data_IF_577537423768
#
_entry.id   IF_577537423768
#
_cell.length_a   1.000
_cell.length_b   1.000
_cell.length_c   1.000
_cell.angle_alpha   90.00
_cell.angle_beta   90.00
_cell.angle_gamma   90.00
#
_symmetry.space_group_name_H-M   'P 1'
#
loop_
_entity.id
_entity.type
_entity.pdbx_description
1 polymer ?
#
# COMPACT_ATOMS: atom_id res chain seq x y z
N UNK A 1 6.45 -6.83 1.51
CA UNK A 1 5.86 -7.12 2.35
C UNK A 1 4.44 -8.37 2.40
N UNK A 2 4.78 -9.67 2.66
CA UNK A 2 3.40 -10.54 2.10
C UNK A 2 2.96 -11.02 3.67
N UNK A 3 1.77 -10.60 3.95
CA UNK A 3 0.99 -10.95 5.72
C UNK A 3 -0.50 -10.76 5.52
N UNK A 4 -0.63 -11.93 6.38
CA UNK A 4 -2.02 -12.52 6.87
C UNK A 4 -2.12 -11.57 8.21
N UNK A 5 -2.72 -10.47 8.56
CA UNK A 5 -3.30 -9.72 9.96
C UNK A 5 -4.31 -10.32 10.47
N UNK A 6 -4.03 -10.50 11.56
CA UNK A 6 -4.76 -11.57 12.83
C UNK A 6 -5.74 -10.10 13.45
N UNK A 7 -6.89 -10.01 13.34
CA UNK A 7 -7.56 -8.89 14.11
C UNK A 7 -7.97 -9.28 15.44
N UNK A 8 -7.85 -10.15 15.72
CA UNK A 8 -8.54 -11.09 16.79
C UNK A 8 -7.34 -11.49 17.75
N UNK A 9 -7.33 -11.77 19.03
CA UNK A 9 -6.41 -12.09 19.84
C UNK A 9 -7.10 -11.90 21.45
N UNK A 10 -6.75 -13.07 22.07
CA UNK A 10 -7.19 -13.06 23.35
C UNK A 10 -7.50 -12.64 24.28
N UNK A 11 -6.27 -11.97 24.24
CA UNK A 11 -5.70 -10.65 25.54
C UNK A 11 -5.96 -9.27 25.08
N UNK A 12 -5.60 -9.06 23.38
CA UNK A 12 -5.03 -7.85 23.11
C UNK A 12 -6.76 -6.86 21.88
N UNK A 13 -6.90 -5.85 22.78
CA UNK A 13 -8.07 -5.27 21.91
C UNK A 13 -7.86 -5.08 20.33
N UNK A 14 -9.08 -5.31 19.40
CA UNK A 14 -9.35 -5.09 17.99
C UNK A 14 -8.29 -4.18 17.87
N UNK A 15 -8.63 -2.63 18.44
CA UNK A 15 -7.99 -1.64 18.32
C UNK A 15 -6.76 -1.35 18.35
N UNK A 16 -6.13 -2.18 19.20
CA UNK A 16 -4.92 -2.31 19.07
C UNK A 16 -3.93 -3.15 18.00
N UNK A 17 -4.73 -4.26 17.40
CA UNK A 17 -4.39 -5.23 16.26
C UNK A 17 -4.50 -3.86 15.57
N UNK A 18 -5.22 -3.18 15.07
CA UNK A 18 -5.40 -2.29 13.56
C UNK A 18 -4.48 -1.36 14.02
N UNK A 19 -4.18 -0.55 15.06
CA UNK A 19 -3.13 0.69 15.26
C UNK A 19 -1.66 -0.10 14.95
N UNK A 20 -1.29 -1.50 15.34
CA UNK A 20 -0.19 -2.35 14.86
C UNK A 20 0.21 -2.51 13.55
N UNK A 21 -0.70 -2.74 13.01
CA UNK A 21 -0.84 -2.80 11.46
C UNK A 21 -0.82 -1.38 10.91
N UNK A 22 -1.37 -0.87 11.52
CA UNK A 22 -1.45 0.68 10.57
C UNK A 22 0.20 1.14 10.69
N UNK A 23 0.96 0.90 11.84
CA UNK A 23 2.31 1.09 12.14
C UNK A 23 3.23 -0.34 11.42
N UNK A 24 3.11 -0.91 11.11
CA UNK A 24 3.61 -2.12 10.48
C UNK A 24 4.02 -1.75 8.89
N UNK A 25 2.53 -1.36 8.11
CA UNK A 25 2.14 -0.62 6.90
C UNK A 25 3.15 0.66 6.67
N UNK A 26 3.33 1.48 7.43
CA UNK A 26 3.83 2.91 7.49
C UNK A 26 5.28 2.66 7.57
N UNK A 27 5.94 1.70 8.63
CA UNK A 27 7.56 1.59 9.03
C UNK A 27 7.79 0.47 7.66
N UNK A 28 6.82 -0.12 6.77
CA UNK A 28 7.78 -0.82 5.40
C UNK A 28 7.47 0.21 4.55
N UNK A 29 6.16 0.89 4.29
CA UNK A 29 6.52 2.02 2.95
C UNK A 29 7.70 2.69 3.18
N UNK A 30 7.91 3.56 4.71
CA UNK A 30 9.37 4.23 4.39
C UNK A 30 10.49 3.82 4.71
N UNK A 31 10.63 2.76 4.84
CA UNK A 31 12.03 1.62 4.77
C UNK A 31 11.98 1.64 3.04
N UNK A 32 11.46 1.15 2.40
CA UNK A 32 11.17 1.33 1.18
C UNK A 32 11.31 2.03 0.36
N UNK A 33 10.98 3.52 0.72
CA UNK A 33 10.99 4.51 -0.01
C UNK A 33 12.22 5.16 0.76
N UNK A 34 12.99 5.05 1.55
CA UNK A 34 14.24 5.50 2.01
C UNK A 34 15.62 4.40 1.67
N UNK A 35 15.65 3.56 0.68
CA UNK A 35 16.70 2.79 0.27
C UNK A 35 16.72 4.08 -1.60
N UNK A 36 18.01 3.82 -1.51
CA UNK A 36 18.77 4.40 -2.78
C UNK A 36 18.28 3.94 -4.23
N UNK A 37 17.79 4.82 -5.00
CA UNK A 37 17.03 4.53 -6.16
C UNK A 37 17.93 4.08 -7.36
N UNK A 38 17.64 3.43 -7.89
CA UNK A 38 18.45 2.44 -9.32
C UNK A 38 18.40 3.60 -10.44
N UNK A 39 19.70 3.52 -11.57
CA UNK A 39 19.97 4.81 -12.33
C UNK A 39 18.56 5.06 -13.36
N UNK A 40 17.90 6.13 -13.33
CA UNK A 40 17.16 6.22 -14.16
C UNK A 40 15.48 6.40 -13.51
N UNK A 41 15.25 5.66 -12.19
CA UNK A 41 14.35 5.40 -11.09
C UNK A 41 14.25 6.65 -10.44
N UNK A 42 12.99 7.93 -10.82
CA UNK A 42 12.37 8.66 -9.94
C UNK A 42 11.84 8.71 -8.56
N UNK A 43 11.55 7.51 -7.95
CA UNK A 43 10.89 6.97 -6.66
C UNK A 43 10.31 6.06 -6.88
N UNK A 44 10.47 5.04 -5.52
CA UNK A 44 10.46 3.74 -5.34
C UNK A 44 8.46 4.03 -5.29
N UNK A 45 8.15 3.17 -6.33
CA UNK A 45 6.33 2.83 -6.11
C UNK A 45 6.10 1.74 -5.76
N UNK A 46 4.69 0.87 -5.49
CA UNK A 46 4.38 -0.14 -4.96
C UNK A 46 3.46 -0.68 -5.81
N UNK A 47 3.21 -1.99 -5.90
CA UNK A 47 2.65 -3.00 -6.25
C UNK A 47 2.00 -3.66 -4.73
N UNK A 48 0.27 -3.05 -4.66
CA UNK A 48 -0.34 -4.06 -4.00
C UNK A 48 -1.27 -4.60 -3.81
N UNK A 49 -1.37 -6.03 -2.94
CA UNK A 49 -2.89 -6.65 -2.88
C UNK A 49 -3.48 -6.21 -1.98
N UNK A 50 -4.88 -6.53 -1.62
CA UNK A 50 -5.23 -6.78 -0.50
C UNK A 50 -6.82 -7.55 -0.61
N UNK A 51 -7.08 -8.42 0.02
CA UNK A 51 -8.25 -9.01 0.29
C UNK A 51 -8.55 -10.45 1.47
N UNK A 52 -9.24 -10.87 1.80
CA UNK A 52 -9.49 -12.06 2.79
C UNK A 52 -8.42 -13.11 2.91
N UNK A 53 -7.89 -13.39 1.75
CA UNK A 53 -6.79 -14.47 1.77
C UNK A 53 -5.77 -14.16 0.58
N UNK A 54 -4.64 -14.14 0.35
CA UNK A 54 -3.38 -14.54 -0.76
C UNK A 54 -4.52 -14.44 -1.93
N UNK A 55 -4.87 -15.65 -1.93
CA UNK A 55 -5.87 -16.19 -3.50
C UNK A 55 -6.42 -15.80 -3.97
N UNK A 56 -7.48 -14.58 -2.99
CA UNK A 56 -8.35 -13.79 -3.09
C UNK A 56 -8.10 -12.38 -3.11
N UNK A 57 -6.79 -11.68 -3.05
CA UNK A 57 -6.13 -10.70 -3.18
C UNK A 57 -6.49 -9.90 -3.94
N UNK A 58 -7.07 -8.58 -4.34
CA UNK A 58 -7.54 -7.76 -5.69
C UNK A 58 -6.10 -6.96 -5.98
N UNK A 59 -6.16 -6.06 -6.51
CA UNK A 59 -5.12 -5.55 -6.85
C UNK A 59 -5.57 -4.18 -6.13
N UNK A 60 -5.15 -2.81 -5.48
CA UNK A 60 -5.36 -1.97 -5.15
C UNK A 60 -4.60 -0.59 -4.87
N UNK A 61 -4.42 0.54 -5.14
CA UNK A 61 -3.97 1.63 -4.82
C UNK A 61 -2.88 1.86 -3.53
N UNK A 62 -2.03 2.26 -3.63
CA UNK A 62 -0.94 2.55 -2.08
C UNK A 62 -1.96 3.62 -1.32
N UNK A 63 -2.58 4.06 -1.14
CA UNK A 63 -3.41 5.02 -1.23
C UNK A 63 -4.56 4.47 -0.72
N UNK A 64 -4.91 3.31 -1.10
CA UNK A 64 -6.33 2.77 -0.64
C UNK A 64 -6.13 1.65 0.74
N UNK A 65 -5.06 1.43 0.87
CA UNK A 65 -4.39 0.74 2.53
C UNK A 65 -5.08 1.16 3.40
N UNK A 66 -5.09 2.35 3.50
CA UNK A 66 -5.61 3.18 5.15
C UNK A 66 -7.06 2.91 5.08
N UNK A 67 -8.03 3.15 4.00
CA UNK A 67 -9.36 2.81 3.98
C UNK A 67 -9.38 1.39 4.24
N UNK A 68 -8.91 0.33 3.61
CA UNK A 68 -9.15 -1.06 3.47
C UNK A 68 -9.09 -1.77 5.34
N UNK A 69 -7.98 -0.86 5.89
CA UNK A 69 -7.94 -1.14 7.66
C UNK A 69 -8.86 -0.52 7.95
N UNK A 70 -9.59 0.41 8.28
CA UNK A 70 -10.59 1.19 8.57
C UNK A 70 -12.15 0.26 8.37
N UNK A 71 -11.99 -0.24 7.01
CA UNK A 71 -13.14 -0.88 6.56
C UNK A 71 -13.08 -2.26 7.64
N UNK A 72 -12.01 -2.90 7.64
CA UNK A 72 -11.87 -4.39 8.19
C UNK A 72 -12.01 -4.15 9.53
N UNK A 73 -11.63 -2.65 10.57
CA UNK A 73 -11.99 -1.97 11.77
C UNK A 73 -13.61 -2.34 12.07
N UNK A 74 -14.26 -1.82 11.39
CA UNK A 74 -16.11 -1.42 10.99
C UNK A 74 -16.78 -2.63 10.92
N UNK A 75 -16.28 -3.40 9.95
CA UNK A 75 -16.79 -4.99 9.42
C UNK A 75 -16.22 -5.90 10.68
N UNK A 76 -15.59 -5.88 11.66
CA UNK A 76 -14.94 -6.71 12.73
C UNK A 76 -14.16 -7.51 12.11
N UNK A 77 -13.41 -7.76 10.93
CA UNK A 77 -13.20 -8.96 10.10
C UNK A 77 -11.65 -9.62 11.05
N UNK A 78 -11.90 -10.83 10.87
CA UNK A 78 -11.32 -11.64 11.92
C UNK A 78 -9.68 -11.34 11.59
N UNK A 79 -9.27 -11.74 9.99
CA UNK A 79 -8.08 -11.53 9.61
C UNK A 79 -8.22 -10.74 8.16
N UNK A 80 -7.37 -10.31 7.40
CA UNK A 80 -7.17 -9.78 6.04
C UNK A 80 -5.40 -10.32 5.47
N UNK A 81 -5.72 -10.52 4.08
CA UNK A 81 -4.04 -10.29 3.70
C UNK A 81 -3.66 -9.05 3.25
N UNK A 82 -2.43 -8.57 3.36
CA UNK A 82 -2.13 -7.42 2.26
C UNK A 82 -0.77 -7.60 2.06
N UNK A 83 -0.31 -7.40 0.63
CA UNK A 83 0.58 -7.64 0.02
C UNK A 83 1.43 -6.49 -0.10
N UNK A 84 2.57 -5.75 -0.18
CA UNK A 84 3.07 -4.57 -0.60
C UNK A 84 4.43 -4.81 -1.13
N UNK A 85 5.22 -4.75 -2.39
CA UNK A 85 5.77 -4.88 -3.08
C UNK A 85 6.31 -3.83 -4.13
N UNK A 86 7.59 -3.19 -3.39
CA UNK A 86 8.44 -1.93 -4.09
C UNK A 86 8.67 -2.28 -5.20
N UNK A 87 8.69 -1.65 -6.44
CA UNK A 87 9.01 -1.54 -7.64
C UNK A 87 9.38 -0.09 -8.01
N UNK A 88 10.44 -0.03 -9.09
CA UNK A 88 10.55 1.12 -9.76
C UNK A 88 9.75 2.10 -10.31
N UNK A 89 9.29 3.58 -9.72
CA UNK A 89 8.87 4.46 -10.53
C UNK A 89 9.46 5.14 -11.24
N UNK A 90 8.47 6.34 -12.38
CA UNK A 90 9.25 6.85 -13.18
C UNK A 90 7.91 8.19 -13.49
N UNK A 91 8.46 8.93 -13.53
CA UNK A 91 7.13 10.36 -13.47
C UNK A 91 7.35 10.46 -15.10
N UNK A 92 5.40 10.39 -15.20
CA UNK A 92 5.52 10.86 -16.51
C UNK A 92 5.65 12.26 -17.08
N UNK A 93 7.10 12.69 -17.70
CA UNK A 93 7.21 13.70 -18.50
C UNK A 93 5.98 14.00 -19.52
N UNK A 94 5.21 15.05 -19.37
CA UNK A 94 4.09 15.44 -20.16
C UNK A 94 5.06 16.70 -20.92
N UNK A 95 5.45 16.09 -21.98
CA UNK A 95 5.84 16.80 -23.42
C UNK A 95 4.68 17.83 -23.41
N UNK A 96 4.50 19.26 -22.98
CA UNK A 96 3.55 19.90 -23.44
C UNK A 96 4.29 20.40 -25.07
N UNK A 97 2.95 19.36 -25.67
CA UNK A 97 2.81 19.79 -27.41
C UNK A 97 2.46 21.49 -27.70
N UNK A 98 3.64 21.80 -27.76
CA UNK A 98 3.59 23.55 -28.14
C UNK A 98 2.11 23.56 -28.85
N UNK A 99 1.37 24.31 -29.00
CA UNK A 99 -0.44 25.01 -29.67
C UNK A 99 0.52 25.55 -30.88
N UNK A 100 -0.10 25.06 -31.94
CA UNK A 100 0.58 25.87 -33.22
C UNK A 100 -0.11 27.03 -33.50
N UNK A 101 1.07 27.77 -33.39
CA UNK A 101 0.87 29.43 -33.77
C UNK A 101 -0.10 29.26 -35.10
N UNK A 102 -0.96 30.09 -35.13
CA UNK A 102 -1.48 30.45 -36.26
C UNK A 102 -1.30 31.73 -36.67
N UNK A 103 -0.64 31.81 -37.73
CA UNK A 103 -0.65 33.36 -38.67
C UNK A 103 -1.69 34.49 -38.63
#
# INVERSE_FOLDING_TARGET
MKKTFQLVHPKIKPARLIEAVRRDVKKYIKREKRKSLPEGVDYWDFDCKYGPTEAKAEIILTSEISKCITEAEAEHLESFYLEILAKPGHKKTYKTSEAPVKD
#
